data_IF_700381430673
#
_entry.id   IF_700381430673
#
_cell.length_a   1.000
_cell.length_b   1.000
_cell.length_c   1.000
_cell.angle_alpha   90.00
_cell.angle_beta   90.00
_cell.angle_gamma   90.00
#
_symmetry.space_group_name_H-M   'P 1'
#
loop_
_entity.id
_entity.type
_entity.pdbx_description
1 polymer ?
#
# COMPACT_ATOMS: atom_id res chain seq x y z
N UNK A 1 5.84 -5.49 2.81
CA UNK A 1 7.66 -5.95 3.05
C UNK A 1 7.35 -6.84 4.18
N UNK A 2 7.95 -8.02 4.83
CA UNK A 2 8.06 -8.66 5.92
C UNK A 2 9.18 -8.23 6.97
N UNK A 3 8.99 -7.60 8.07
CA UNK A 3 9.68 -7.31 8.95
C UNK A 3 11.03 -8.71 8.75
N UNK A 4 12.69 -8.18 9.16
CA UNK A 4 13.67 -9.27 9.06
C UNK A 4 13.71 -10.10 10.93
N UNK A 5 13.41 -8.57 11.40
CA UNK A 5 13.82 -8.74 12.78
C UNK A 5 12.55 -8.23 13.81
N UNK A 6 11.76 -9.09 14.70
CA UNK A 6 10.69 -8.23 15.38
C UNK A 6 11.27 -7.39 16.93
N UNK A 7 11.34 -6.36 17.01
CA UNK A 7 11.68 -5.69 18.38
C UNK A 7 10.76 -6.13 19.33
N UNK A 8 9.39 -6.39 19.23
CA UNK A 8 8.02 -6.15 20.06
C UNK A 8 7.01 -5.92 19.76
N UNK A 9 6.07 -5.55 21.16
CA UNK A 9 5.02 -4.68 20.64
C UNK A 9 5.37 -3.63 22.01
N UNK A 10 4.81 -2.29 21.28
CA UNK A 10 4.36 -0.75 21.77
C UNK A 10 3.07 -0.81 21.12
N UNK A 11 2.42 -0.44 22.38
CA UNK A 11 1.00 -0.12 22.21
C UNK A 11 -0.08 -1.00 21.82
N UNK A 12 0.36 -2.57 21.64
CA UNK A 12 -0.19 -3.27 21.36
C UNK A 12 -0.15 -3.53 19.52
N UNK A 13 0.90 -2.54 19.20
CA UNK A 13 1.51 -2.79 18.11
C UNK A 13 2.71 -3.67 17.80
N UNK A 14 2.74 -4.40 16.50
CA UNK A 14 3.87 -5.65 16.66
C UNK A 14 5.06 -4.03 15.54
N UNK A 15 6.36 -3.98 15.96
CA UNK A 15 7.77 -2.99 15.86
C UNK A 15 7.99 -4.37 15.13
N UNK A 16 8.56 -4.03 13.66
CA UNK A 16 9.52 -4.79 13.26
C UNK A 16 10.84 -3.69 12.58
N UNK A 17 12.06 -4.32 12.48
CA UNK A 17 12.85 -4.13 11.65
C UNK A 17 13.33 -4.27 10.10
N UNK A 18 13.47 -4.10 8.75
CA UNK A 18 13.77 -4.71 7.57
C UNK A 18 15.33 -4.40 8.29
N UNK A 19 16.54 -5.53 7.11
CA UNK A 19 17.55 -5.08 7.35
C UNK A 19 17.95 -4.23 6.77
N UNK A 20 17.52 -3.66 5.29
CA UNK A 20 17.77 -2.28 4.97
C UNK A 20 17.74 -0.63 5.54
N UNK A 21 17.17 -1.22 6.80
CA UNK A 21 17.51 -0.27 7.64
C UNK A 21 19.23 -0.05 8.06
N UNK A 22 19.82 -0.74 8.49
CA UNK A 22 21.25 -1.39 8.45
C UNK A 22 21.92 -0.32 7.57
N UNK A 23 21.30 -0.15 6.15
CA UNK A 23 22.29 0.57 5.07
C UNK A 23 22.23 2.34 5.49
N UNK A 24 20.74 2.88 5.84
CA UNK A 24 20.60 4.12 6.04
C UNK A 24 21.28 4.51 7.45
N UNK A 25 21.10 3.55 7.80
CA UNK A 25 21.88 3.75 9.88
C UNK A 25 23.15 3.86 9.75
N UNK A 26 23.92 2.91 8.75
CA UNK A 26 25.33 3.28 8.30
C UNK A 26 25.85 4.61 7.73
N UNK A 27 25.01 4.84 7.11
CA UNK A 27 25.30 6.03 6.24
C UNK A 27 25.04 7.51 6.86
N UNK A 28 23.69 7.35 8.15
CA UNK A 28 24.02 8.33 8.78
C UNK A 28 24.84 8.22 10.02
N UNK A 29 25.24 7.36 10.27
CA UNK A 29 26.60 7.24 11.35
C UNK A 29 27.98 7.49 10.70
N UNK A 30 28.24 7.26 9.80
CA UNK A 30 29.33 7.84 8.87
C UNK A 30 29.33 9.15 8.67
N UNK A 31 28.04 9.70 8.05
CA UNK A 31 28.42 11.10 7.85
C UNK A 31 28.16 12.22 8.82
N UNK A 32 27.83 11.14 10.18
CA UNK A 32 28.01 12.26 11.16
C UNK A 32 29.44 12.28 12.05
N UNK A 33 30.35 10.78 11.90
CA UNK A 33 31.22 10.26 12.63
C UNK A 33 32.86 11.13 11.37
N UNK A 34 32.64 10.72 10.53
CA UNK A 34 33.36 11.39 9.02
C UNK A 34 33.23 12.42 9.27
N UNK A 35 31.90 13.15 8.57
CA UNK A 35 31.98 14.57 8.28
C UNK A 35 31.44 15.41 9.44
N UNK A 36 30.27 15.65 9.95
CA UNK A 36 30.01 16.43 10.73
C UNK A 36 30.56 17.11 11.94
N UNK A 37 30.62 15.94 12.59
CA UNK A 37 30.99 15.60 14.12
C UNK A 37 32.57 16.52 13.90
N UNK A 38 33.36 15.80 13.45
CA UNK A 38 34.83 16.63 13.44
C UNK A 38 34.83 17.90 12.64
N UNK A 39 34.14 18.16 11.62
CA UNK A 39 34.07 19.53 10.89
C UNK A 39 33.74 20.53 12.14
N UNK A 40 32.73 20.09 12.35
CA UNK A 40 32.19 20.94 14.00
C UNK A 40 32.99 21.51 14.89
N UNK A 41 33.71 20.05 15.34
CA UNK A 41 34.71 19.86 16.65
C UNK A 41 35.42 19.73 16.43
N UNK A 42 36.71 19.91 15.41
CA UNK A 42 38.20 19.27 15.49
C UNK A 42 38.96 19.02 16.80
N UNK A 43 39.90 17.88 16.83
CA UNK A 43 40.32 17.57 17.96
C UNK A 43 40.18 16.35 19.24
N UNK A 44 38.92 16.20 19.34
CA UNK A 44 38.22 15.24 19.67
C UNK A 44 38.97 13.58 19.39
N UNK A 45 38.79 12.46 20.10
CA UNK A 45 39.17 10.91 19.82
C UNK A 45 37.91 10.74 18.90
N UNK A 46 38.57 9.64 17.83
CA UNK A 46 37.82 9.17 17.30
C UNK A 46 36.71 7.98 18.00
N UNK A 47 37.24 7.41 19.33
CA UNK A 47 36.27 6.99 20.03
C UNK A 47 34.88 7.84 20.31
N UNK A 48 34.89 9.24 20.67
CA UNK A 48 33.85 10.59 21.11
C UNK A 48 33.10 10.21 19.96
N UNK A 49 33.34 10.30 19.05
CA UNK A 49 32.74 10.63 17.70
C UNK A 49 31.85 9.52 17.21
N UNK A 50 32.38 8.03 17.35
CA UNK A 50 31.71 7.22 17.24
C UNK A 50 30.41 6.54 18.11
N UNK A 51 30.92 6.95 19.51
CA UNK A 51 29.78 7.04 20.72
C UNK A 51 28.47 7.81 20.53
N UNK A 52 29.16 9.50 19.90
CA UNK A 52 28.06 10.14 19.50
C UNK A 52 27.02 9.98 18.31
N UNK A 53 27.93 9.26 17.88
CA UNK A 53 27.40 9.60 16.09
C UNK A 53 26.39 8.37 16.03
N UNK A 54 26.81 7.25 16.82
CA UNK A 54 26.21 5.74 16.86
C UNK A 54 24.80 5.89 17.78
N UNK A 55 25.16 6.52 19.18
CA UNK A 55 23.83 7.24 19.93
C UNK A 55 22.73 8.20 19.13
N UNK A 56 23.45 9.22 18.30
CA UNK A 56 22.55 10.11 17.82
C UNK A 56 21.59 9.50 16.75
N UNK A 57 21.97 8.56 16.18
CA UNK A 57 21.39 7.76 14.94
C UNK A 57 20.43 6.46 15.22
N UNK A 58 20.65 6.01 16.75
CA UNK A 58 19.60 5.28 17.25
C UNK A 58 18.93 6.45 17.69
N UNK A 59 18.82 7.15 18.62
CA UNK A 59 17.60 8.59 19.02
C UNK A 59 17.24 8.92 17.98
N UNK A 60 17.99 9.33 16.26
CA UNK A 60 16.69 9.70 15.33
C UNK A 60 15.97 8.62 15.00
N UNK A 61 16.18 6.91 14.79
CA UNK A 61 15.65 6.42 14.67
C UNK A 61 14.54 5.64 15.48
N UNK A 62 14.62 6.35 17.02
CA UNK A 62 13.59 6.28 17.80
C UNK A 62 12.58 7.49 17.69
N UNK A 63 12.73 8.30 17.09
CA UNK A 63 12.05 9.77 17.06
C UNK A 63 11.40 9.19 15.31
N UNK A 64 11.86 8.55 14.69
CA UNK A 64 11.16 8.14 13.42
C UNK A 64 9.79 7.22 13.84
N UNK A 65 10.25 6.33 14.51
CA UNK A 65 9.45 5.23 15.54
C UNK A 65 8.38 5.79 16.18
N UNK A 66 8.56 6.62 16.30
CA UNK A 66 7.61 7.55 16.99
C UNK A 66 6.69 8.61 16.27
N UNK A 67 7.66 9.07 15.36
CA UNK A 67 6.69 9.46 14.63
C UNK A 67 5.33 8.37 13.47
N UNK A 68 6.06 7.28 12.99
CA UNK A 68 5.33 6.08 12.77
C UNK A 68 4.17 5.65 14.18
N UNK A 69 4.76 5.29 14.84
CA UNK A 69 3.65 4.94 16.02
C UNK A 69 2.60 6.23 16.59
N UNK A 70 2.92 7.28 16.41
CA UNK A 70 1.96 8.17 16.52
C UNK A 70 0.35 8.15 15.68
N UNK A 71 1.37 7.64 13.67
CA UNK A 71 0.31 7.57 13.35
C UNK A 71 -0.62 6.05 13.60
N UNK A 72 -0.28 5.09 13.55
CA UNK A 72 -0.83 4.26 13.99
C UNK A 72 -1.34 3.67 15.47
N UNK A 73 -1.51 4.86 16.12
CA UNK A 73 -1.81 4.88 17.52
C UNK A 73 -3.04 5.62 17.00
N UNK A 74 -3.12 6.50 16.94
CA UNK A 74 -4.35 7.82 16.19
C UNK A 74 -5.04 6.82 15.23
N UNK A 75 -4.46 6.10 14.66
CA UNK A 75 -5.77 4.90 13.56
C UNK A 75 -6.42 4.35 14.43
N UNK A 76 -5.73 3.27 15.11
CA UNK A 76 -6.36 2.74 16.05
C UNK A 76 -7.24 3.45 17.03
N UNK A 77 -7.29 4.45 17.17
CA UNK A 77 -8.78 5.67 18.07
C UNK A 77 -9.29 5.82 17.28
N UNK A 78 -8.94 5.53 16.12
CA UNK A 78 -9.98 6.09 14.79
C UNK A 78 -10.84 4.63 13.86
N UNK A 79 -10.81 4.09 14.59
CA UNK A 79 -11.37 2.71 14.21
C UNK A 79 -10.41 1.93 13.27
N UNK A 80 -9.58 2.30 12.57
CA UNK A 80 -8.67 1.47 11.53
C UNK A 80 -7.71 0.46 12.11
N UNK A 81 -7.64 -0.76 12.63
CA UNK A 81 -7.01 -1.79 12.59
C UNK A 81 -5.58 -1.52 11.81
N UNK A 82 -4.46 -1.55 12.54
CA UNK A 82 -2.95 -1.53 11.86
C UNK A 82 -2.31 -2.99 12.97
N UNK A 83 -2.18 -3.56 11.54
CA UNK A 83 -0.91 -4.91 11.75
C UNK A 83 0.21 -4.94 12.38
N UNK A 84 1.01 -4.05 11.57
CA UNK A 84 2.54 -4.04 11.97
C UNK A 84 3.35 -2.58 11.24
N UNK A 85 4.05 -2.32 12.53
CA UNK A 85 5.49 -1.10 11.75
C UNK A 85 6.38 -1.42 11.60
N UNK A 86 7.23 -1.68 10.01
CA UNK A 86 7.79 -2.30 9.98
C UNK A 86 8.65 -0.84 9.44
N UNK A 87 10.16 -0.49 10.19
CA UNK A 87 11.01 0.03 9.70
C UNK A 87 11.44 0.01 8.34
N UNK A 88 11.94 0.53 7.41
CA UNK A 88 13.10 0.35 6.29
C UNK A 88 13.98 1.27 5.54
N UNK A 89 14.36 1.22 4.35
CA UNK A 89 15.54 2.44 4.23
C UNK A 89 15.06 3.45 3.60
N UNK A 90 13.59 3.44 3.27
CA UNK A 90 12.94 4.71 3.16
C UNK A 90 12.62 5.41 4.24
N UNK A 91 12.05 4.81 5.41
CA UNK A 91 11.48 5.41 6.59
C UNK A 91 10.62 4.24 7.07
N UNK A 92 9.33 4.24 7.59
CA UNK A 92 8.67 3.33 8.71
C UNK A 92 7.04 3.45 7.74
N UNK A 93 6.96 2.10 7.60
CA UNK A 93 5.44 1.80 7.00
C UNK A 93 4.75 0.98 8.22
N UNK A 94 3.63 1.77 8.13
CA UNK A 94 2.56 1.14 9.04
C UNK A 94 1.63 0.60 7.91
N UNK A 95 1.45 -1.04 8.51
CA UNK A 95 0.30 -1.72 7.78
C UNK A 95 -0.87 -1.27 8.40
N UNK A 96 -1.61 -0.54 7.50
CA UNK A 96 -3.19 -0.02 7.51
C UNK A 96 -3.77 -1.50 7.32
N UNK A 97 -4.98 -2.31 8.07
CA UNK A 97 -5.96 -3.25 6.93
C UNK A 97 -6.83 -2.19 6.34
N UNK A 98 -7.46 -0.99 6.93
CA UNK A 98 -8.34 -0.24 5.75
C UNK A 98 -8.45 0.76 6.09
N UNK A 99 -8.32 1.65 5.23
CA UNK A 99 -8.68 3.05 5.05
C UNK A 99 -9.41 3.87 5.83
N UNK A 100 -8.71 5.21 6.37
CA UNK A 100 -9.56 5.91 7.35
C UNK A 100 -11.37 6.00 6.84
N UNK A 101 -12.13 6.02 7.88
CA UNK A 101 -13.12 5.86 8.17
C UNK A 101 -14.24 7.40 7.61
N UNK A 102 -13.50 8.27 7.92
CA UNK A 102 -13.57 9.78 7.36
C UNK A 102 -12.50 10.79 7.19
N UNK A 103 -13.00 12.02 6.19
CA UNK A 103 -11.80 13.10 6.56
C UNK A 103 -11.33 13.79 7.42
N UNK A 104 -12.05 13.74 8.73
CA UNK A 104 -11.25 13.89 9.67
C UNK A 104 -10.76 13.17 10.32
N UNK A 105 -11.23 11.75 10.47
CA UNK A 105 -10.01 10.67 10.79
C UNK A 105 -8.86 10.49 9.86
N UNK A 106 -8.97 10.68 8.56
CA UNK A 106 -7.68 10.81 7.68
C UNK A 106 -7.01 12.04 7.95
N UNK A 107 -7.49 12.94 8.77
CA UNK A 107 -6.58 14.33 9.11
C UNK A 107 -5.94 14.03 9.93
N UNK A 108 -6.73 13.72 10.78
CA UNK A 108 -5.71 13.18 12.36
C UNK A 108 -4.96 12.58 12.45
N UNK A 109 -5.23 11.17 11.16
CA UNK A 109 -3.98 10.01 11.12
C UNK A 109 -2.97 10.43 10.41
N UNK A 110 -3.31 11.63 9.58
CA UNK A 110 -1.82 12.15 8.70
C UNK A 110 -0.84 13.48 9.21
N UNK A 111 -1.98 13.65 10.13
CA UNK A 111 -1.17 15.48 11.02
C UNK A 111 -0.65 14.91 11.81
N UNK A 112 -0.85 13.65 12.89
CA UNK A 112 -0.18 13.92 14.28
C UNK A 112 1.34 13.26 14.22
N UNK A 113 1.66 12.96 12.73
CA UNK A 113 3.22 12.34 12.36
C UNK A 113 4.30 13.39 12.64
N UNK A 114 3.92 14.56 11.62
CA UNK A 114 4.74 15.80 11.27
C UNK A 114 4.31 16.16 12.72
N UNK A 115 3.47 16.12 13.61
CA UNK A 115 3.25 17.14 15.01
C UNK A 115 4.19 16.61 15.96
N UNK A 116 4.42 15.23 15.71
CA UNK A 116 5.36 14.51 16.87
C UNK A 116 6.82 14.95 16.47
N UNK A 117 6.99 15.35 15.20
CA UNK A 117 8.61 15.37 14.67
C UNK A 117 8.97 16.88 14.87
N UNK A 118 8.18 17.94 14.74
CA UNK A 118 7.84 18.88 15.09
C UNK A 118 8.18 19.28 16.76
N UNK A 119 7.52 18.17 17.42
CA UNK A 119 7.40 18.66 18.84
C UNK A 119 8.83 17.71 19.33
N UNK A 120 9.22 16.61 18.66
CA UNK A 120 10.78 16.35 19.23
C UNK A 120 11.95 17.08 18.54
N UNK A 121 11.34 17.79 17.07
CA UNK A 121 12.26 18.71 17.23
C UNK A 121 12.68 19.99 17.90
N UNK A 122 11.04 20.30 18.52
CA UNK A 122 11.49 21.66 18.92
C UNK A 122 12.18 21.37 20.89
N UNK A 123 11.95 19.88 21.01
CA UNK A 123 12.13 19.47 22.20
C UNK A 123 13.96 19.62 22.07
N UNK A 124 14.75 18.99 21.09
CA UNK A 124 16.07 18.86 21.29
C UNK A 124 16.90 20.41 21.00
N UNK A 125 15.92 21.38 20.28
CA UNK A 125 16.45 22.40 20.22
C UNK A 125 16.20 23.28 21.69
N UNK A 126 15.38 22.65 22.42
CA UNK A 126 15.39 23.23 23.76
C UNK A 126 16.99 22.58 24.56
N UNK A 127 16.90 20.77 24.21
CA UNK A 127 18.06 20.62 24.83
C UNK A 127 19.31 21.10 24.65
N UNK A 128 19.34 21.49 22.90
CA UNK A 128 20.93 21.99 22.82
C UNK A 128 20.81 23.34 23.50
N UNK A 129 19.86 24.34 23.59
CA UNK A 129 19.93 25.63 24.18
C UNK A 129 20.01 25.15 25.89
N UNK A 130 19.80 24.20 26.54
CA UNK A 130 20.15 24.04 27.98
C UNK A 130 22.03 23.27 27.54
N UNK A 131 22.07 22.01 27.50
CA UNK A 131 23.51 21.56 27.09
C UNK A 131 24.24 22.74 26.90
N UNK A 132 24.22 23.75 26.07
CA UNK A 132 25.31 24.92 25.75
C UNK A 132 24.83 25.60 26.92
N UNK A 133 24.20 26.21 27.98
CA UNK A 133 23.83 26.94 28.94
C UNK A 133 24.71 26.27 30.58
N UNK A 134 24.95 24.84 29.94
CA UNK A 134 25.95 24.43 31.45
C UNK A 134 27.38 23.94 30.90
N UNK A 135 27.60 24.41 29.59
CA UNK A 135 28.93 24.02 28.91
C UNK A 135 29.14 22.32 28.46
N UNK A 136 28.34 21.78 28.25
CA UNK A 136 28.22 20.91 28.15
C UNK A 136 29.70 20.10 27.12
N UNK A 137 29.88 18.51 27.01
CA UNK A 137 31.06 18.63 24.75
C UNK A 137 30.22 18.83 24.07
N UNK A 138 30.99 19.94 23.34
CA UNK A 138 30.77 20.73 21.56
C UNK A 138 29.83 19.25 20.82
N UNK A 139 30.55 18.24 20.70
CA UNK A 139 29.98 16.89 19.78
C UNK A 139 28.47 16.80 20.67
N UNK A 140 28.45 16.72 21.91
CA UNK A 140 27.19 16.35 22.26
C UNK A 140 26.00 17.46 21.84
N UNK A 141 26.72 18.70 22.12
CA UNK A 141 25.61 19.83 21.10
C UNK A 141 25.23 19.80 20.00
N UNK A 142 26.18 19.32 19.57
CA UNK A 142 26.05 19.52 17.91
C UNK A 142 25.08 18.49 17.72
N UNK A 143 25.03 17.08 18.14
CA UNK A 143 24.32 15.99 18.03
C UNK A 143 22.91 16.46 18.59
N UNK A 144 22.73 17.25 19.58
CA UNK A 144 21.10 17.70 19.80
C UNK A 144 21.15 18.94 18.93
N UNK A 145 21.97 19.18 17.84
CA UNK A 145 21.28 20.53 17.03
C UNK A 145 21.15 19.63 15.77
N UNK A 146 22.29 18.65 15.09
CA UNK A 146 21.83 17.58 14.22
C UNK A 146 20.06 16.65 14.44
N UNK A 147 19.70 16.42 15.56
CA UNK A 147 18.01 16.00 16.17
C UNK A 147 17.13 16.73 15.96
N UNK A 148 17.51 18.01 16.46
CA UNK A 148 16.77 19.00 16.03
C UNK A 148 16.43 19.27 14.79
N UNK A 149 17.43 19.83 13.87
CA UNK A 149 17.10 20.20 12.99
C UNK A 149 16.69 19.26 11.53
N UNK A 150 17.25 17.65 11.53
CA UNK A 150 16.70 16.52 11.21
C UNK A 150 15.03 16.61 11.26
N UNK A 151 14.63 16.47 12.94
CA UNK A 151 13.32 16.31 13.16
C UNK A 151 12.42 17.11 12.34
N UNK A 152 12.78 18.60 12.38
CA UNK A 152 11.89 19.43 11.96
C UNK A 152 11.95 19.43 10.26
N UNK A 153 13.32 19.42 9.35
CA UNK A 153 13.20 18.67 8.46
C UNK A 153 12.07 17.34 7.61
N UNK A 154 11.79 16.84 8.72
CA UNK A 154 11.10 15.52 8.53
C UNK A 154 9.57 15.75 8.85
N UNK A 155 9.41 16.98 9.72
CA UNK A 155 8.38 17.32 9.84
C UNK A 155 7.64 17.92 8.34
N UNK A 156 8.51 19.51 8.08
CA UNK A 156 8.36 19.78 7.34
C UNK A 156 8.38 19.47 5.68
N UNK A 157 8.94 18.18 5.51
CA UNK A 157 8.88 17.61 4.46
C UNK A 157 7.58 16.62 4.60
N UNK A 158 7.51 16.15 5.03
CA UNK A 158 5.73 15.63 5.23
C UNK A 158 4.63 16.61 5.54
N UNK A 159 4.84 17.48 5.54
CA UNK A 159 3.31 18.79 5.81
C UNK A 159 3.76 18.99 4.01
N UNK A 160 4.61 18.82 3.15
CA UNK A 160 4.27 19.29 1.56
C UNK A 160 2.98 18.14 1.20
N UNK A 161 2.02 19.28 0.32
CA UNK A 161 0.75 19.09 -0.12
C UNK A 161 0.97 17.89 -1.58
N UNK A 162 1.46 16.44 -1.27
CA UNK A 162 2.10 15.62 -2.39
C UNK A 162 2.64 14.42 -1.62
N UNK A 163 1.24 13.64 -2.13
CA UNK A 163 1.64 11.97 -2.46
C UNK A 163 2.84 11.95 -2.85
N UNK A 164 3.72 10.71 -2.21
CA UNK A 164 3.21 9.43 -0.98
C UNK A 164 3.55 10.52 0.48
N UNK A 165 3.66 11.14 0.41
CA UNK A 165 3.84 11.62 2.10
C UNK A 165 2.80 12.21 2.81
N UNK A 166 2.82 12.46 4.47
CA UNK A 166 1.99 12.60 5.13
C UNK A 166 0.96 14.26 4.77
N UNK A 167 1.25 15.17 4.25
CA UNK A 167 0.60 15.86 3.42
C UNK A 167 0.26 15.53 2.11
N UNK A 168 0.51 14.75 1.56
CA UNK A 168 0.08 14.51 0.36
C UNK A 168 -1.84 13.84 0.90
N UNK A 169 -1.66 13.45 1.80
CA UNK A 169 -2.95 12.45 2.95
C UNK A 169 -3.93 13.85 3.31
N UNK A 170 -2.40 14.70 4.54
CA UNK A 170 -3.55 16.27 4.41
C UNK A 170 -4.53 16.49 3.23
N UNK A 171 -3.68 16.47 2.21
CA UNK A 171 -4.37 17.34 0.87
C UNK A 171 -5.54 16.46 0.64
N UNK A 172 -5.51 15.03 0.29
CA UNK A 172 -6.56 14.25 0.26
C UNK A 172 -7.55 14.15 1.41
N UNK A 173 -7.64 14.30 2.56
CA UNK A 173 -8.34 14.56 3.57
C UNK A 173 -9.13 15.93 3.32
N UNK A 174 -8.72 16.78 2.93
CA UNK A 174 -8.98 18.47 2.57
C UNK A 174 -9.95 17.91 1.72
N UNK A 175 -9.28 17.36 0.23
CA UNK A 175 -10.21 17.76 -1.23
C UNK A 175 -11.13 17.04 -1.25
N UNK A 176 -11.42 15.73 -0.19
CA UNK A 176 -12.63 14.89 0.44
C UNK A 176 -13.40 15.60 0.94
N UNK A 177 -13.15 16.31 2.13
CA UNK A 177 -13.78 17.07 2.88
C UNK A 177 -15.48 17.87 2.23
N UNK A 178 -14.36 18.67 1.11
CA UNK A 178 -14.42 19.68 0.15
C UNK A 178 -15.52 18.99 -0.93
N UNK A 179 -15.12 17.59 -1.49
CA UNK A 179 -15.72 16.91 -2.98
C UNK A 179 -16.80 16.38 -2.50
N UNK A 180 -17.01 15.91 -1.49
CA UNK A 180 -17.18 14.29 -1.00
C UNK A 180 -17.06 13.18 -1.85
N UNK A 181 -16.29 13.24 -2.54
CA UNK A 181 -15.39 12.02 -3.40
C UNK A 181 -14.28 11.95 -2.80
N UNK A 182 -13.86 10.94 -2.80
CA UNK A 182 -12.77 10.18 -1.82
C UNK A 182 -11.81 9.94 -3.19
N UNK A 183 -12.39 9.30 -4.16
CA UNK A 183 -11.75 9.02 -5.27
C UNK A 183 -11.43 10.08 -5.90
N UNK A 184 -11.68 11.01 -6.59
CA UNK A 184 -11.41 12.58 -7.03
C UNK A 184 -10.36 13.02 -5.77
N UNK A 185 -10.65 13.06 -4.94
CA UNK A 185 -9.33 13.64 -3.77
C UNK A 185 -8.06 12.91 -3.91
N UNK A 186 -8.12 11.35 -3.94
CA UNK A 186 -6.84 10.64 -4.33
C UNK A 186 -6.17 11.12 -5.51
N UNK A 187 -7.07 11.44 -6.23
CA UNK A 187 -6.70 11.61 -7.84
C UNK A 187 -5.84 13.03 -7.66
N UNK A 188 -6.35 14.01 -6.98
CA UNK A 188 -5.78 15.54 -6.94
C UNK A 188 -4.49 15.38 -6.03
N UNK A 189 -4.67 14.69 -4.83
CA UNK A 189 -3.30 14.06 -4.16
C UNK A 189 -2.16 13.59 -4.77
N UNK A 190 -2.23 12.49 -6.09
CA UNK A 190 -1.26 11.79 -6.41
C UNK A 190 -0.96 12.88 -7.54
N UNK A 191 -1.93 13.61 -7.99
CA UNK A 191 -1.26 14.65 -9.45
C UNK A 191 -0.68 15.39 -8.40
N UNK A 192 -0.94 16.02 -7.84
CA UNK A 192 0.15 16.95 -6.70
C UNK A 192 1.61 16.30 -6.62
N UNK A 193 1.68 15.33 -6.12
CA UNK A 193 2.61 14.49 -5.92
C UNK A 193 3.33 13.97 -6.82
N UNK A 194 3.07 14.08 -8.13
CA UNK A 194 3.42 13.39 -9.36
C UNK A 194 4.26 14.91 -9.87
N UNK A 195 3.23 16.25 -9.84
CA UNK A 195 3.77 17.65 -10.42
C UNK A 195 5.41 17.93 -9.19
N UNK A 196 4.99 17.77 -7.92
CA UNK A 196 6.25 17.93 -6.77
C UNK A 196 7.28 17.57 -7.28
N UNK A 197 7.19 15.67 -7.83
CA UNK A 197 8.19 15.24 -7.90
C UNK A 197 8.95 14.95 -8.97
N UNK A 198 8.48 15.88 -10.26
CA UNK A 198 9.45 16.13 -11.57
C UNK A 198 9.72 17.76 -11.70
N UNK A 199 9.11 18.69 -10.48
CA UNK A 199 9.21 19.72 -10.27
C UNK A 199 11.19 19.35 -9.87
N UNK A 200 11.12 18.79 -8.46
CA UNK A 200 12.09 18.30 -7.99
C UNK A 200 13.24 17.47 -9.28
N UNK A 201 12.88 16.88 -9.90
CA UNK A 201 13.81 16.57 -11.32
C UNK A 201 14.49 17.37 -12.00
N UNK A 202 13.67 18.50 -12.37
CA UNK A 202 14.32 19.77 -13.27
C UNK A 202 14.80 20.81 -12.01
N UNK A 203 14.93 20.96 -10.69
CA UNK A 203 15.63 21.43 -9.95
C UNK A 203 17.20 21.26 -9.59
N UNK A 204 16.84 19.32 -9.85
CA UNK A 204 17.94 18.58 -9.47
C UNK A 204 18.67 18.60 -11.24
N UNK A 205 18.45 18.59 -12.07
CA UNK A 205 19.10 18.98 -12.99
C UNK A 205 19.55 19.70 -13.22
N UNK A 206 18.71 21.22 -13.10
CA UNK A 206 19.42 22.41 -13.30
C UNK A 206 20.60 22.45 -11.94
N UNK A 207 20.85 21.90 -10.66
CA UNK A 207 21.89 22.08 -10.12
C UNK A 207 23.13 20.98 -10.31
N UNK A 208 22.94 19.96 -11.21
CA UNK A 208 23.80 19.58 -11.93
C UNK A 208 24.35 19.96 -13.05
N UNK A 209 23.51 20.97 -13.93
CA UNK A 209 24.23 21.56 -14.82
C UNK A 209 24.68 22.82 -14.29
N UNK A 210 24.85 23.27 -13.11
CA UNK A 210 25.35 24.23 -12.31
C UNK A 210 26.62 23.72 -11.51
N UNK A 211 26.79 22.48 -11.73
CA UNK A 211 28.25 21.56 -11.30
C UNK A 211 27.71 21.47 -9.83
N UNK A 212 26.99 20.77 -9.28
CA UNK A 212 26.85 20.42 -8.18
C UNK A 212 26.51 19.34 -8.80
N UNK A 213 27.41 18.12 -9.18
CA UNK A 213 26.66 16.88 -9.66
C UNK A 213 26.16 15.96 -8.94
N UNK A 214 26.69 15.68 -7.48
CA UNK A 214 25.95 15.18 -6.22
C UNK A 214 24.35 15.50 -6.30
N UNK A 215 24.43 16.61 -5.28
CA UNK A 215 23.60 17.01 -4.97
C UNK A 215 22.51 17.19 -5.92
N UNK A 216 22.47 17.42 -7.38
CA UNK A 216 21.82 17.84 -8.44
C UNK A 216 20.74 15.90 -8.92
N UNK A 217 22.23 15.56 -8.74
CA UNK A 217 21.54 13.75 -9.25
C UNK A 217 20.94 13.46 -8.20
N UNK A 218 21.24 13.14 -6.96
CA UNK A 218 20.53 12.82 -5.82
C UNK A 218 19.26 13.53 -5.45
N UNK A 219 18.77 15.21 -5.87
CA UNK A 219 17.47 15.34 -5.72
C UNK A 219 16.37 15.33 -6.85
N UNK A 220 17.33 14.89 -7.92
CA UNK A 220 16.55 14.22 -9.42
C UNK A 220 15.92 13.17 -9.17
N UNK A 221 16.97 11.89 -8.47
CA UNK A 221 16.60 10.57 -8.23
C UNK A 221 15.64 10.72 -6.96
N UNK A 222 16.06 11.54 -5.61
CA UNK A 222 14.26 11.82 -5.07
C UNK A 222 13.25 12.21 -5.84
N UNK A 223 12.96 12.73 -6.43
CA UNK A 223 11.93 13.74 -7.46
C UNK A 223 11.56 12.45 -8.24
N UNK A 224 12.28 11.51 -8.96
CA UNK A 224 11.87 10.81 -10.12
C UNK A 224 11.06 9.93 -9.01
N UNK A 225 11.59 9.21 -7.90
CA UNK A 225 10.92 8.15 -7.09
C UNK A 225 9.78 8.87 -6.26
N UNK A 226 9.91 9.98 -5.86
CA UNK A 226 8.24 10.39 -5.64
C UNK A 226 7.26 10.72 -6.23
N UNK A 227 7.63 11.13 -8.02
CA UNK A 227 6.53 11.06 -8.70
C UNK A 227 6.22 9.57 -9.33
N UNK A 228 6.84 8.72 -9.56
CA UNK A 228 6.58 6.96 -9.73
C UNK A 228 5.70 6.16 -8.51
N UNK A 229 6.01 7.01 -7.09
CA UNK A 229 5.33 6.22 -5.94
C UNK A 229 3.97 7.23 -6.23
N UNK A 230 4.07 8.11 -5.97
CA UNK A 230 2.43 8.84 -6.48
C UNK A 230 1.75 7.97 -8.00
N UNK A 231 2.62 8.26 -8.72
CA UNK A 231 1.78 7.40 -10.01
C UNK A 231 1.00 5.77 -9.63
N UNK A 232 1.71 5.17 -8.29
CA UNK A 232 1.45 3.87 -8.14
C UNK A 232 0.43 3.76 -7.70
N UNK A 233 0.43 4.64 -6.26
CA UNK A 233 -0.69 4.86 -5.56
C UNK A 233 -2.06 5.14 -6.28
N UNK A 234 -2.14 6.08 -7.05
CA UNK A 234 -3.18 6.63 -8.22
C UNK A 234 -3.50 5.50 -9.04
N UNK A 235 -2.72 4.68 -9.22
CA UNK A 235 -3.43 3.27 -9.87
C UNK A 235 -4.11 2.09 -9.28
N UNK A 236 -3.37 2.16 -8.24
CA UNK A 236 -3.61 1.44 -7.35
C UNK A 236 -5.30 1.46 -6.55
N UNK A 237 -5.67 3.12 -6.00
CA UNK A 237 -6.54 3.87 -5.91
C UNK A 237 -7.92 3.50 -6.74
N UNK A 238 -7.64 3.51 -8.11
CA UNK A 238 -7.87 3.71 -8.95
C UNK A 238 -8.70 1.64 -9.33
N UNK A 239 -7.51 1.36 -9.12
CA UNK A 239 -8.04 -0.14 -9.26
C UNK A 239 -9.32 -1.16 -8.27
N UNK A 240 -8.72 -0.30 -7.04
CA UNK A 240 -9.63 -0.47 -6.17
C UNK A 240 -10.94 -0.33 -6.32
N UNK A 241 -10.76 0.95 -6.58
CA UNK A 241 -12.26 1.69 -6.87
C UNK A 241 -13.47 1.01 -8.12
N UNK A 242 -12.45 0.64 -9.04
CA UNK A 242 -13.11 -0.65 -10.21
C UNK A 242 -13.66 -1.86 -9.25
N UNK A 243 -12.67 -2.27 -8.98
CA UNK A 243 -13.34 -3.66 -8.19
C UNK A 243 -14.34 -3.61 -7.36
N UNK A 244 -14.58 -2.30 -6.55
CA UNK A 244 -15.20 -1.96 -5.32
C UNK A 244 -16.86 -2.76 -5.90
N UNK A 245 -16.88 -2.27 -7.18
CA UNK A 245 -18.14 -2.09 -7.82
C UNK A 245 -19.05 -3.65 -8.30
N UNK A 246 -17.88 -4.31 -8.45
CA UNK A 246 -17.85 -5.82 -8.84
C UNK A 246 -17.85 -6.85 -7.88
N UNK A 247 -19.35 -7.58 -7.94
CA UNK A 247 -19.66 -8.70 -6.68
C UNK A 247 -18.58 -9.68 -7.42
N UNK A 248 -18.63 -10.67 -6.65
CA UNK A 248 -17.54 -11.89 -6.90
C UNK A 248 -18.55 -12.42 -7.51
N UNK A 249 -19.50 -12.95 -6.94
CA UNK A 249 -20.47 -13.56 -8.30
C UNK A 249 -20.39 -13.28 -9.76
N UNK A 250 -20.20 -12.23 -10.14
CA UNK A 250 -19.69 -12.03 -11.51
C UNK A 250 -17.85 -12.46 -12.08
N UNK A 251 -17.41 -12.76 -10.76
CA UNK A 251 -15.89 -13.08 -11.51
C UNK A 251 -15.84 -14.65 -11.56
N UNK A 252 -16.59 -15.04 -10.12
CA UNK A 252 -16.06 -16.61 -9.78
C UNK A 252 -16.46 -17.70 -11.00
N UNK A 253 -16.11 -18.87 -10.73
CA UNK A 253 -16.29 -19.89 -11.66
C UNK A 253 -17.62 -20.79 -11.13
N UNK A 254 -19.04 -20.46 -12.12
CA UNK A 254 -20.13 -20.89 -11.58
C UNK A 254 -19.94 -22.80 -11.44
N UNK A 255 -20.82 -23.35 -10.68
CA UNK A 255 -20.95 -24.71 -10.35
C UNK A 255 -19.55 -25.36 -10.88
N UNK A 256 -18.71 -25.12 -9.80
CA UNK A 256 -18.24 -25.94 -9.83
C UNK A 256 -17.99 -27.38 -9.82
N UNK A 257 -17.12 -27.97 -10.39
CA UNK A 257 -17.09 -29.95 -9.86
C UNK A 257 -16.57 -30.06 -8.73
N UNK A 258 -17.66 -30.66 -8.04
CA UNK A 258 -17.58 -31.15 -6.72
C UNK A 258 -17.00 -32.96 -6.33
N UNK A 259 -16.32 -33.09 -5.64
CA UNK A 259 -16.17 -34.02 -5.20
C UNK A 259 -17.10 -34.73 -3.93
N UNK A 260 -17.60 -36.05 -3.74
CA UNK A 260 -17.79 -36.61 -2.42
C UNK A 260 -16.21 -36.78 -1.37
N UNK A 261 -17.16 -36.35 -0.41
CA UNK A 261 -16.33 -36.85 0.70
C UNK A 261 -15.49 -38.44 0.88
N UNK A 262 -16.75 -39.19 0.76
CA UNK A 262 -16.02 -40.61 1.27
C UNK A 262 -15.50 -41.24 -0.56
N UNK A 263 -15.16 -40.56 -1.23
CA UNK A 263 -14.49 -40.97 -2.76
C UNK A 263 -12.91 -41.11 -1.87
N UNK A 264 -12.35 -42.52 -2.74
CA UNK A 264 -10.79 -42.93 -2.06
C UNK A 264 -10.34 -41.53 -3.14
N UNK A 265 -8.77 -41.30 -2.00
CA UNK A 265 -7.66 -40.44 -2.80
C UNK A 265 -7.64 -40.78 -3.89
N UNK A 266 -7.34 -42.76 -4.29
CA UNK A 266 -6.89 -43.24 -5.42
C UNK A 266 -8.08 -43.01 -6.20
N UNK A 267 -9.38 -43.43 -5.99
CA UNK A 267 -10.38 -43.35 -7.04
C UNK A 267 -10.63 -41.50 -7.46
N UNK A 268 -10.17 -40.65 -6.77
CA UNK A 268 -10.93 -39.17 -6.93
C UNK A 268 -8.61 -38.74 -8.23
N UNK A 269 -7.85 -39.31 -8.13
CA UNK A 269 -6.77 -39.16 -8.89
C UNK A 269 -7.05 -39.88 -10.15
N UNK A 270 -7.23 -40.98 -9.97
CA UNK A 270 -7.52 -41.80 -12.08
C UNK A 270 -9.42 -41.10 -12.02
N UNK A 271 -9.99 -40.93 -11.58
CA UNK A 271 -11.30 -40.64 -12.25
C UNK A 271 -11.04 -39.26 -13.58
N UNK A 272 -11.53 -39.69 -14.76
CA UNK A 272 -11.61 -38.78 -15.96
C UNK A 272 -12.15 -36.98 -15.86
N UNK A 273 -12.91 -37.06 -14.85
CA UNK A 273 -13.73 -35.96 -14.56
C UNK A 273 -12.75 -34.87 -13.57
N UNK A 274 -11.89 -35.57 -12.72
CA UNK A 274 -11.50 -34.71 -12.10
C UNK A 274 -9.87 -34.31 -12.50
N UNK A 275 -9.32 -34.54 -14.16
CA UNK A 275 -8.20 -34.73 -15.06
C UNK A 275 -8.32 -33.58 -15.22
N UNK A 276 -6.72 -32.97 -15.17
CA UNK A 276 -6.47 -31.81 -16.47
C UNK A 276 -7.44 -30.64 -16.74
N UNK A 277 -8.89 -30.02 -15.85
CA UNK A 277 -9.42 -28.73 -15.76
C UNK A 277 -9.01 -28.06 -14.69
N UNK A 278 -8.90 -28.49 -13.88
CA UNK A 278 -8.96 -27.79 -12.29
C UNK A 278 -8.07 -28.24 -11.05
N UNK A 279 -7.49 -27.50 -10.40
CA UNK A 279 -6.54 -28.45 -9.27
C UNK A 279 -7.14 -27.68 -7.64
N UNK A 280 -7.76 -27.68 -7.91
CA UNK A 280 -9.18 -27.61 -6.50
C UNK A 280 -10.47 -27.92 -6.54
N UNK A 281 -11.46 -28.53 -6.05
CA UNK A 281 -12.37 -29.16 -6.22
C UNK A 281 -13.17 -29.05 -4.58
N UNK A 282 -14.13 -28.35 -4.73
CA UNK A 282 -15.37 -28.35 -3.41
C UNK A 282 -15.72 -29.75 -3.09
N UNK A 283 -15.43 -30.18 -1.88
CA UNK A 283 -15.70 -31.20 -0.64
C UNK A 283 -17.37 -31.72 -0.25
N UNK A 284 -17.78 -32.32 -0.92
CA UNK A 284 -19.45 -32.50 -0.41
C UNK A 284 -19.34 -33.95 0.17
N UNK A 285 -20.16 -32.86 1.46
CA UNK A 285 -20.55 -34.08 2.21
C UNK A 285 -21.46 -35.04 2.01
N UNK A 286 -22.19 -36.24 2.97
CA UNK A 286 -23.08 -37.25 2.65
C UNK A 286 -24.03 -36.81 3.67
N UNK A 287 -24.96 -36.63 2.96
CA UNK A 287 -26.46 -36.31 2.96
C UNK A 287 -27.12 -35.63 2.13
N UNK A 288 -28.28 -35.70 1.85
CA UNK A 288 -29.20 -34.90 1.43
C UNK A 288 -30.02 -33.76 2.42
N UNK A 289 -29.96 -32.63 1.27
CA UNK A 289 -30.64 -31.60 1.51
C UNK A 289 -31.88 -31.22 2.65
N UNK A 290 -32.42 -31.35 3.34
CA UNK A 290 -34.00 -31.78 4.22
C UNK A 290 -34.99 -31.18 3.13
N UNK A 291 -34.51 -30.13 2.08
CA UNK A 291 -34.87 -29.38 0.88
C UNK A 291 -35.04 -30.28 -0.04
N UNK A 292 -34.39 -30.84 -1.01
CA UNK A 292 -34.52 -31.65 -1.94
C UNK A 292 -33.21 -30.17 -2.55
N UNK A 293 -32.33 -30.17 -2.05
CA UNK A 293 -31.17 -29.03 -2.33
C UNK A 293 -30.15 -30.08 -2.65
N UNK A 294 -28.86 -28.54 -2.81
CA UNK A 294 -27.29 -29.61 -3.02
C UNK A 294 -26.66 -29.66 -1.68
N UNK A 295 -25.97 -31.03 -2.28
CA UNK A 295 -25.51 -31.61 -0.56
C UNK A 295 -24.37 -30.23 -0.06
N UNK A 296 -23.89 -30.14 0.93
CA UNK A 296 -23.42 -29.41 1.36
C UNK A 296 -22.05 -29.21 1.45
N UNK A 297 -21.35 -28.39 1.78
CA UNK A 297 -20.00 -28.26 0.99
C UNK A 297 -19.07 -28.61 2.52
N UNK A 298 -18.34 -29.27 3.04
CA UNK A 298 -17.53 -29.95 3.98
C UNK A 298 -15.97 -29.53 4.12
N UNK A 299 -15.63 -29.24 2.65
CA UNK A 299 -14.38 -28.65 2.83
C UNK A 299 -13.71 -28.23 1.51
N UNK A 300 -12.60 -27.66 1.15
CA UNK A 300 -11.92 -28.21 -0.16
C UNK A 300 -10.91 -29.22 -0.36
N UNK A 301 -10.91 -30.06 -1.73
CA UNK A 301 -9.90 -31.11 -1.94
C UNK A 301 -8.74 -30.41 -3.22
N UNK A 302 -7.47 -30.41 -2.80
CA UNK A 302 -6.93 -29.64 -4.10
C UNK A 302 -5.78 -31.06 -4.31
N UNK A 303 -5.23 -31.30 -5.70
CA UNK A 303 -3.96 -31.59 -6.06
C UNK A 303 -2.81 -31.94 -5.55
N UNK A 304 -2.33 -31.34 -4.42
CA UNK A 304 -1.39 -31.13 -3.62
C UNK A 304 -1.90 -32.05 -2.38
N UNK A 305 -2.96 -31.47 -2.45
CA UNK A 305 -2.84 -32.54 -0.79
C UNK A 305 -3.53 -33.79 -1.29
N UNK A 306 -3.91 -34.19 -2.43
CA UNK A 306 -4.40 -35.39 -2.88
C UNK A 306 -2.53 -36.47 -3.21
N UNK A 307 -2.02 -35.49 -3.44
CA UNK A 307 -0.51 -36.27 -4.22
C UNK A 307 0.43 -36.60 -2.51
N UNK A 308 -0.29 -35.47 -1.47
CA UNK A 308 0.67 -35.94 -0.38
C UNK A 308 0.12 -36.79 0.81
N UNK A 309 -1.15 -37.94 -0.12
CA UNK A 309 -1.26 -38.77 0.58
C UNK A 309 0.06 -40.15 -0.02
N UNK A 310 0.34 -41.10 0.66
CA UNK A 310 1.49 -41.44 0.22
C UNK A 310 0.66 -42.73 -0.83
N UNK A 311 0.93 -43.22 -1.49
CA UNK A 311 0.55 -44.29 -2.71
C UNK A 311 -0.21 -45.36 -2.03
N UNK A 312 1.00 -45.97 -1.14
CA UNK A 312 0.06 -47.06 -0.11
C UNK A 312 -1.04 -46.99 -0.12
N UNK A 313 -1.69 -45.92 0.53
CA UNK A 313 -2.70 -45.20 1.81
C UNK A 313 -3.72 -44.35 1.10
N UNK A 314 -3.52 -44.01 -0.61
CA UNK A 314 -4.69 -43.51 -1.87
C UNK A 314 -5.60 -44.53 -1.86
N UNK A 315 -5.69 -46.13 -1.84
CA UNK A 315 -7.07 -46.50 -1.54
C UNK A 315 -7.61 -46.85 -0.28
N UNK A 316 -7.69 -46.22 0.62
CA UNK A 316 -7.78 -46.53 1.81
C UNK A 316 -8.06 -44.89 2.89
N UNK A 317 -7.65 -44.20 1.87
CA UNK A 317 -8.08 -42.84 2.94
C UNK A 317 -8.94 -42.14 1.44
N UNK A 318 -10.12 -41.74 2.61
CA UNK A 318 -10.81 -40.74 1.93
C UNK A 318 -10.56 -39.42 1.60
N UNK A 319 -11.32 -38.40 0.73
CA UNK A 319 -11.13 -37.49 0.02
C UNK A 319 -11.89 -36.33 1.29
N UNK A 320 -12.30 -37.07 2.33
CA UNK A 320 -13.11 -36.20 3.27
C UNK A 320 -11.62 -36.22 4.64
N UNK A 321 -10.76 -37.28 4.50
CA UNK A 321 -9.78 -37.38 5.46
C UNK A 321 -8.78 -36.87 4.97
N UNK A 322 -8.35 -36.66 3.79
CA UNK A 322 -7.33 -36.11 3.47
C UNK A 322 -7.68 -33.97 3.39
N UNK A 323 -8.67 -33.69 2.80
CA UNK A 323 -9.31 -32.48 2.27
C UNK A 323 -8.87 -31.29 3.47
N UNK A 324 -8.66 -30.26 3.14
CA UNK A 324 -9.05 -28.92 4.00
C UNK A 324 -10.79 -28.83 4.57
N UNK A 325 -10.61 -29.25 5.80
CA UNK A 325 -12.27 -28.65 6.39
C UNK A 325 -12.63 -27.15 6.18
N UNK A 326 -13.89 -27.42 6.06
CA UNK A 326 -14.52 -25.74 5.68
C UNK A 326 -14.00 -24.51 6.60
N UNK A 327 -13.87 -25.15 7.46
CA UNK A 327 -13.32 -24.02 8.94
C UNK A 327 -11.80 -23.42 9.08
N UNK A 328 -11.47 -24.15 7.95
CA UNK A 328 -9.92 -23.81 7.81
C UNK A 328 -9.54 -23.08 5.95
N UNK A 329 -10.58 -23.53 5.25
CA UNK A 329 -11.02 -22.71 4.14
C UNK A 329 -11.52 -21.54 3.95
N UNK A 330 -10.41 -20.75 2.88
CA UNK A 330 -10.99 -19.30 2.58
C UNK A 330 -12.55 -19.61 1.92
N UNK A 331 -13.56 -18.99 2.72
CA UNK A 331 -14.68 -18.65 2.21
C UNK A 331 -14.91 -17.62 2.34
N UNK A 332 -16.31 -16.87 1.16
CA UNK A 332 -16.55 -15.95 0.93
C UNK A 332 -17.83 -15.60 0.51
N UNK A 333 -18.81 -14.49 0.53
CA UNK A 333 -20.06 -14.72 0.32
C UNK A 333 -20.17 -14.03 -1.11
N UNK A 334 -21.16 -14.44 -2.19
CA UNK A 334 -21.50 -14.52 -3.31
C UNK A 334 -21.36 -12.55 -3.67
N UNK A 335 -21.97 -11.94 -2.87
CA UNK A 335 -22.04 -10.16 -2.74
C UNK A 335 -20.99 -9.75 -2.61
N UNK A 336 -19.94 -10.20 -1.92
CA UNK A 336 -18.83 -9.34 -1.50
C UNK A 336 -17.91 -8.97 -2.65
N UNK A 337 -17.41 -7.56 -2.52
CA UNK A 337 -16.61 -6.69 -3.32
C UNK A 337 -15.61 -7.35 -3.70
N UNK A 338 -15.34 -7.44 -5.36
CA UNK A 338 -14.05 -8.24 -5.69
C UNK A 338 -12.81 -7.52 -5.03
N UNK A 339 -12.64 -6.36 -4.34
CA UNK A 339 -11.74 -5.60 -3.81
C UNK A 339 -11.38 -5.93 -2.59
N UNK A 340 -12.31 -6.41 -1.78
CA UNK A 340 -11.99 -6.95 -0.35
C UNK A 340 -11.60 -8.68 -0.74
N UNK A 341 -11.58 -9.23 -1.98
CA UNK A 341 -11.21 -10.69 -1.94
C UNK A 341 -9.37 -10.68 -2.60
N UNK A 342 -9.37 -9.38 -3.37
CA UNK A 342 -7.89 -9.76 -3.74
C UNK A 342 -6.90 -9.60 -2.91
N UNK A 343 -6.99 -9.21 -1.75
CA UNK A 343 -5.58 -9.80 -0.34
C UNK A 343 -5.32 -10.69 -0.39
N UNK A 344 -6.57 -12.05 -0.50
CA UNK A 344 -6.86 -13.21 -0.21
C UNK A 344 -6.06 -14.02 -1.10
N UNK A 345 -6.53 -13.94 -2.39
CA UNK A 345 -5.72 -14.30 -3.66
C UNK A 345 -4.95 -14.38 -3.60
N UNK A 346 -4.03 -14.97 -2.95
CA UNK A 346 -2.26 -15.31 -3.72
C UNK A 346 -2.39 -16.22 -4.63
N UNK A 347 -1.44 -16.33 -5.26
CA UNK A 347 -0.96 -17.10 -6.60
C UNK A 347 -0.31 -18.46 -5.51
N UNK A 348 -0.86 -19.40 -5.83
CA UNK A 348 -0.84 -21.01 -5.67
C UNK A 348 -2.15 -21.91 -5.88
N UNK A 349 -1.68 -22.89 -5.86
CA UNK A 349 -2.90 -24.31 -6.13
C UNK A 349 -4.21 -24.33 -4.66
N UNK A 350 -3.21 -23.85 -3.54
CA UNK A 350 -3.71 -23.74 -2.15
C UNK A 350 -4.89 -22.93 -2.10
N UNK A 351 -4.96 -21.45 -2.67
CA UNK A 351 -5.36 -20.76 -2.06
C UNK A 351 -6.58 -19.98 -3.29
N UNK A 352 -7.51 -20.75 -3.00
CA UNK A 352 -8.83 -20.48 -3.76
C UNK A 352 -9.61 -20.32 -2.52
N UNK A 353 -10.91 -19.59 -3.30
CA UNK A 353 -11.59 -18.89 -2.37
C UNK A 353 -13.30 -19.71 -2.99
N UNK A 354 -13.83 -20.80 -1.75
CA UNK A 354 -15.40 -20.69 -1.84
C UNK A 354 -16.31 -19.85 -2.26
N UNK A 355 -17.61 -20.06 -2.70
CA UNK A 355 -17.94 -18.58 -2.91
C UNK A 355 -19.31 -19.62 -2.58
N UNK A 356 -19.90 -18.92 -1.26
CA UNK A 356 -20.89 -19.41 -1.18
C UNK A 356 -22.29 -18.11 -0.90
N UNK A 357 -23.50 -18.79 -1.16
CA UNK A 357 -24.41 -18.03 -1.51
C UNK A 357 -25.69 -18.85 -0.66
N UNK A 358 -26.38 -17.83 0.32
CA UNK A 358 -27.05 -17.87 1.72
C UNK A 358 -26.53 -19.73 1.99
N UNK A 359 -25.25 -19.40 2.43
CA UNK A 359 -24.45 -21.10 2.74
C UNK A 359 -24.35 -22.46 1.58
N UNK A 360 -25.17 -22.02 0.47
CA UNK A 360 -24.51 -22.52 -0.50
C UNK A 360 -23.56 -22.63 -1.39
N UNK A 361 -22.99 -23.27 -1.63
CA UNK A 361 -21.97 -23.23 -3.18
C UNK A 361 -22.48 -22.79 -4.16
N UNK A 362 -22.11 -21.47 -4.54
CA UNK A 362 -22.13 -20.91 -5.35
C UNK A 362 -20.97 -20.96 -6.41
N UNK A 363 -19.88 -20.94 -6.20
CA UNK A 363 -18.67 -20.97 -7.39
C UNK A 363 -17.46 -21.36 -6.63
N UNK A 364 -16.42 -20.69 -7.04
CA UNK A 364 -14.72 -21.01 -6.48
C UNK A 364 -14.01 -19.32 -7.57
N UNK A 365 -13.71 -19.04 -6.62
CA UNK A 365 -12.72 -18.12 -7.02
C UNK A 365 -11.09 -18.08 -7.31
N UNK A 366 -10.77 -18.08 -8.22
CA UNK A 366 -8.83 -18.46 -8.32
C UNK A 366 -8.08 -16.98 -8.80
N UNK A 367 -6.82 -17.78 -8.48
CA UNK A 367 -5.82 -15.52 -9.19
C UNK A 367 -6.41 -15.53 -10.34
N UNK A 368 -6.31 -16.72 -11.50
CA UNK A 368 -6.82 -16.78 -12.75
C UNK A 368 -7.97 -15.88 -12.96
N UNK A 369 -9.27 -16.04 -12.44
CA UNK A 369 -10.81 -15.66 -12.79
C UNK A 369 -10.00 -14.66 -11.74
N UNK A 370 -9.96 -14.04 -10.69
CA UNK A 370 -9.44 -12.38 -10.60
C UNK A 370 -8.81 -11.35 -11.80
N UNK A 371 -7.58 -12.52 -12.14
CA UNK A 371 -6.60 -11.69 -13.02
C UNK A 371 -7.27 -11.45 -14.54
N UNK A 372 -8.34 -12.69 -14.81
CA UNK A 372 -8.79 -12.18 -16.14
C UNK A 372 -9.99 -11.00 -16.10
N UNK A 373 -10.78 -10.95 -15.12
CA UNK A 373 -11.67 -9.95 -14.31
C UNK A 373 -10.43 -8.76 -14.43
N UNK A 374 -9.54 -8.25 -13.93
CA UNK A 374 -8.81 -7.00 -13.81
C UNK A 374 -8.22 -6.64 -14.76
N UNK A 375 -8.26 -7.49 -16.01
CA UNK A 375 -7.62 -7.03 -17.22
C UNK A 375 -8.89 -6.82 -18.38
N UNK A 376 -10.02 -7.03 -18.20
CA UNK A 376 -11.40 -6.74 -18.89
C UNK A 376 -11.57 -5.32 -18.69
N UNK A 377 -11.61 -5.06 -16.91
CA UNK A 377 -12.19 -4.32 -16.59
C UNK A 377 -11.31 -2.68 -16.65
N UNK A 378 -9.76 -2.94 -16.72
CA UNK A 378 -8.70 -2.37 -17.24
C UNK A 378 -9.38 -1.82 -18.89
N UNK A 379 -9.17 -2.74 -19.64
CA UNK A 379 -9.43 -2.45 -20.98
C UNK A 379 -10.81 -1.80 -21.01
N UNK A 380 -11.73 -2.12 -20.48
CA UNK A 380 -12.90 -1.56 -20.31
C UNK A 380 -12.99 0.35 -20.29
N UNK A 381 -12.56 0.23 -19.13
CA UNK A 381 -12.28 1.60 -18.29
C UNK A 381 -11.45 2.61 -18.72
N UNK A 382 -10.36 2.48 -19.82
CA UNK A 382 -9.68 3.01 -20.59
C UNK A 382 -10.19 2.94 -21.82
N UNK A 383 -11.02 2.54 -22.13
CA UNK A 383 -11.78 2.69 -23.53
C UNK A 383 -13.40 3.88 -23.40
N UNK A 384 -13.71 3.54 -22.05
CA UNK A 384 -15.10 4.55 -21.91
C UNK A 384 -14.00 5.92 -21.58
N UNK A 385 -12.72 6.33 -20.96
CA UNK A 385 -12.25 7.22 -20.75
C UNK A 385 -11.59 8.15 -22.13
N UNK A 386 -11.52 7.21 -23.02
CA UNK A 386 -10.92 7.73 -24.32
C UNK A 386 -11.77 7.96 -24.83
N UNK A 387 -13.49 7.59 -24.84
CA UNK A 387 -14.22 8.08 -25.47
C UNK A 387 -15.05 9.50 -25.17
N UNK A 388 -14.74 9.61 -23.94
CA UNK A 388 -15.15 11.04 -23.20
C UNK A 388 -14.43 11.96 -23.55
N UNK A 389 -12.83 11.61 -23.70
CA UNK A 389 -11.56 13.09 -23.98
C UNK A 389 -12.19 13.01 -25.17
N UNK A 390 -12.41 11.85 -26.31
CA UNK A 390 -13.00 12.40 -27.49
C UNK A 390 -14.15 12.97 -27.78
N UNK A 391 -14.79 13.09 -27.24
CA UNK A 391 -16.60 13.30 -27.16
C UNK A 391 -16.08 15.04 -26.93
N UNK A 392 -15.10 15.21 -25.66
CA UNK A 392 -15.29 16.40 -25.28
C UNK A 392 -14.11 17.33 -26.05
N UNK A 393 -13.30 16.83 -27.06
CA UNK A 393 -12.59 17.50 -27.85
C UNK A 393 -13.43 17.92 -29.32
N UNK A 394 -14.34 17.34 -29.77
CA UNK A 394 -14.99 17.31 -30.63
C UNK A 394 -16.24 18.58 -30.16
N UNK A 395 -16.89 18.59 -29.37
CA UNK A 395 -17.43 19.83 -28.66
C UNK A 395 -17.21 20.95 -28.21
N UNK A 396 -15.51 20.91 -28.36
CA UNK A 396 -14.78 22.48 -28.40
C UNK A 396 -14.18 22.97 -29.51
N UNK A 397 -14.16 21.76 -29.84
CA UNK A 397 -14.43 22.57 -32.12
C UNK A 397 -15.23 22.90 -32.47
N UNK A 398 -16.34 22.40 -32.14
CA UNK A 398 -17.36 23.21 -33.05
C UNK A 398 -17.97 24.46 -32.45
N UNK A 399 -17.13 25.05 -31.64
CA UNK A 399 -17.61 26.23 -31.19
C UNK A 399 -16.49 27.79 -31.76
N UNK A 400 -15.88 27.17 -32.19
CA UNK A 400 -15.01 28.35 -33.11
C UNK A 400 -15.32 28.74 -34.48
N UNK A 401 -16.64 27.98 -35.11
CA UNK A 401 -16.95 28.12 -36.58
C UNK A 401 -18.22 29.26 -36.87
N UNK A 402 -18.31 30.26 -36.14
CA UNK A 402 -19.15 30.86 -36.43
C UNK A 402 -19.48 32.39 -36.08
N UNK A 403 -18.10 32.90 -36.38
CA UNK A 403 -18.07 34.25 -36.09
C UNK A 403 -17.26 34.91 -37.43
N UNK A 404 -17.59 35.04 -38.69
CA UNK A 404 -17.02 35.52 -39.70
C UNK A 404 -18.40 35.30 -41.03
N UNK A 405 -19.51 35.79 -41.42
CA UNK A 405 -19.93 36.04 -42.18
C UNK A 405 -21.31 37.14 -41.81
N UNK A 406 -21.11 38.36 -42.28
CA UNK A 406 -22.29 39.23 -41.80
C UNK A 406 -21.99 40.67 -42.25
N UNK A 407 -20.89 41.12 -43.06
CA UNK A 407 -21.07 42.50 -43.60
C UNK A 407 -20.91 42.29 -44.75
N UNK A 408 -21.40 42.67 -45.64
CA UNK A 408 -21.63 42.94 -47.05
C UNK A 408 -22.72 42.84 -47.59
N UNK A 409 -24.10 43.59 -47.89
CA UNK A 409 -24.32 44.03 -48.98
C UNK A 409 -25.80 45.17 -48.16
N UNK A 410 -25.45 46.03 -48.56
CA UNK A 410 -25.78 47.34 -48.35
C UNK A 410 -25.31 48.26 -49.31
N UNK A 411 -25.07 47.96 -50.50
CA UNK A 411 -25.19 49.44 -51.56
C UNK A 411 -25.34 48.84 -52.94
N UNK A 412 -26.48 49.20 -53.65
CA UNK A 412 -26.54 49.08 -55.01
C UNK A 412 -28.04 49.22 -55.36
N UNK A 413 -28.71 49.99 -55.63
CA UNK A 413 -30.27 50.43 -56.06
C UNK A 413 -30.63 51.50 -56.49
N UNK A 414 -30.59 52.32 -57.00
CA UNK A 414 -31.65 53.87 -57.47
C UNK A 414 -31.75 54.69 -56.44
#
# INVERSE_FOLDING_TARGET
MRATVVLGRIAGIRVGVHWSVLLIFGVIVLGLVQGRLPQAHPGEGWPVYWAIGLLTAVVFFASLLAHELAHAIVARRNGVEVDDIVLWLLGGAARLKAEAPSPAAELRIAGVGPLVSLVLGGLFALATWGLDAVSAPGPVVEAAVWLAVINILLAAFNVIPAAPLDGGRLLRAFLWWRTGDRLRATAGATTAGRVFGWLLVAFGLLLFMRGDVFGGLWLAMIGWFLAATATAEGQQAQLRAVLAGVPVRDVMTPDPVTVPAGLTVARFLDDPRYRYRHSAFPVTGEGVDVGGGARPVVGLMTLDLARAVGEERRPAVTVGQAMLPLERAEVVDADTPLAEVLPRVEPGAEHRLLVLDGGRLAGIVSASDVSRAVTWLMTTAQRGAEARRGGDAADSGGRRGDWGQGWDDRSRGA
#
